data_IF_472831842281
#
_entry.id   IF_472831842281
#
_cell.length_a   1.000
_cell.length_b   1.000
_cell.length_c   1.000
_cell.angle_alpha   90.00
_cell.angle_beta   90.00
_cell.angle_gamma   90.00
#
_symmetry.space_group_name_H-M   'P 1'
#
loop_
_entity.id
_entity.type
_entity.pdbx_description
1 polymer ?
#
# COMPACT_ATOMS: atom_id res chain seq x y z
N UNK A 1 -4.41 -58.01 -52.99
CA UNK A 1 -4.91 -57.82 -51.61
C UNK A 1 -4.43 -57.62 -50.82
N UNK A 2 -2.84 -57.85 -50.54
CA UNK A 2 -1.98 -58.29 -48.84
C UNK A 2 -1.51 -56.90 -48.57
N UNK A 3 -1.63 -55.95 -49.90
CA UNK A 3 -0.69 -54.47 -50.10
C UNK A 3 -1.52 -53.14 -49.42
N UNK A 4 -2.53 -53.48 -49.70
CA UNK A 4 -4.04 -52.69 -48.81
C UNK A 4 -3.97 -52.61 -47.79
N UNK A 5 -3.95 -53.82 -46.92
CA UNK A 5 -4.15 -53.86 -45.87
C UNK A 5 -3.02 -53.69 -44.83
N UNK A 6 -1.79 -53.92 -45.55
CA UNK A 6 -0.64 -53.02 -44.51
C UNK A 6 -0.64 -51.68 -44.47
N UNK A 7 -1.43 -50.95 -46.06
CA UNK A 7 -1.15 -49.63 -45.45
C UNK A 7 -2.16 -49.33 -44.68
N UNK A 8 -3.26 -49.51 -44.53
CA UNK A 8 -4.36 -49.41 -43.66
C UNK A 8 -3.94 -49.75 -41.99
N UNK A 9 -3.27 -50.91 -41.95
CA UNK A 9 -2.76 -50.91 -40.42
C UNK A 9 -1.48 -50.15 -39.83
N UNK A 10 -1.02 -49.29 -41.45
CA UNK A 10 0.21 -48.38 -40.76
C UNK A 10 -0.49 -46.96 -40.95
N UNK A 11 -1.57 -46.56 -41.20
CA UNK A 11 -2.65 -45.49 -41.10
C UNK A 11 -3.22 -45.78 -39.86
N UNK A 12 -3.43 -46.35 -39.12
CA UNK A 12 -4.10 -46.41 -38.13
C UNK A 12 -3.39 -46.00 -36.35
N UNK A 13 -2.25 -46.83 -36.83
CA UNK A 13 -0.99 -46.42 -35.91
C UNK A 13 -0.39 -44.68 -36.00
N UNK A 14 -0.59 -44.66 -36.55
CA UNK A 14 -0.40 -43.09 -36.46
C UNK A 14 -1.47 -41.79 -35.77
N UNK A 15 -2.37 -42.25 -35.55
CA UNK A 15 -3.59 -41.25 -35.50
C UNK A 15 -3.21 -41.50 -33.69
N UNK A 16 -3.00 -42.42 -33.23
CA UNK A 16 -2.72 -42.74 -31.38
C UNK A 16 -1.66 -42.35 -30.46
N UNK A 17 -0.61 -40.99 -31.33
CA UNK A 17 0.56 -40.38 -31.00
C UNK A 17 0.07 -38.84 -30.61
N UNK A 18 -1.34 -38.37 -30.82
CA UNK A 18 -1.23 -36.93 -30.37
C UNK A 18 -2.56 -37.22 -29.23
N UNK A 19 -3.00 -37.94 -28.25
CA UNK A 19 -4.00 -38.31 -27.48
C UNK A 19 -2.77 -38.84 -26.16
N UNK A 20 -1.74 -38.42 -25.75
CA UNK A 20 -1.40 -38.59 -23.78
C UNK A 20 -0.80 -37.52 -23.62
N UNK A 21 -1.26 -36.00 -23.25
CA UNK A 21 0.18 -35.28 -22.32
C UNK A 21 -1.11 -34.28 -21.38
N UNK A 22 -1.93 -34.98 -20.67
CA UNK A 22 -2.48 -33.52 -19.79
C UNK A 22 -2.41 -34.15 -18.47
N UNK A 23 -1.22 -34.27 -17.93
CA UNK A 23 -0.73 -34.69 -16.53
C UNK A 23 0.22 -33.99 -15.99
N UNK A 24 -0.18 -33.27 -14.96
CA UNK A 24 0.40 -31.99 -13.87
C UNK A 24 1.35 -33.17 -13.44
N UNK A 25 2.68 -33.25 -13.20
CA UNK A 25 3.81 -33.83 -12.69
C UNK A 25 4.97 -32.55 -12.96
N UNK A 26 5.62 -32.51 -12.10
CA UNK A 26 6.50 -31.86 -12.21
C UNK A 26 7.93 -32.22 -12.75
N UNK A 27 8.27 -31.89 -14.60
CA UNK A 27 9.61 -32.23 -15.05
C UNK A 27 9.91 -30.70 -14.89
N UNK A 28 11.30 -31.14 -14.66
CA UNK A 28 12.43 -29.88 -15.25
C UNK A 28 12.88 -29.99 -16.81
N UNK A 29 11.95 -28.89 -17.49
CA UNK A 29 12.26 -28.95 -19.03
C UNK A 29 13.68 -28.23 -19.17
N UNK A 30 14.55 -28.79 -19.75
CA UNK A 30 15.59 -28.23 -20.08
C UNK A 30 15.01 -27.17 -21.31
N UNK A 31 14.97 -25.49 -21.44
CA UNK A 31 14.53 -24.74 -22.25
C UNK A 31 15.49 -24.67 -23.50
N UNK A 32 14.97 -25.42 -24.75
CA UNK A 32 15.66 -25.31 -26.21
C UNK A 32 15.97 -23.51 -26.73
N UNK A 33 17.26 -23.33 -26.87
CA UNK A 33 18.12 -22.50 -27.40
C UNK A 33 17.12 -21.22 -28.02
N UNK A 34 16.19 -21.41 -28.44
CA UNK A 34 15.06 -20.43 -29.42
C UNK A 34 13.97 -19.59 -28.53
N UNK A 35 14.05 -19.81 -27.27
CA UNK A 35 13.39 -19.19 -25.86
C UNK A 35 14.04 -17.95 -25.63
N UNK A 36 14.94 -17.37 -25.85
CA UNK A 36 16.35 -16.80 -25.34
C UNK A 36 16.11 -15.37 -26.17
N UNK A 37 15.43 -15.02 -26.89
CA UNK A 37 15.07 -14.02 -27.76
C UNK A 37 14.08 -12.90 -27.40
N UNK A 38 13.46 -12.54 -26.29
CA UNK A 38 12.42 -12.06 -26.11
C UNK A 38 12.09 -11.97 -24.00
N UNK A 39 12.99 -12.24 -23.66
CA UNK A 39 12.89 -11.31 -22.35
C UNK A 39 13.71 -10.79 -22.45
N UNK A 40 13.55 -9.20 -22.03
CA UNK A 40 14.54 -8.05 -21.19
C UNK A 40 15.02 -8.38 -20.21
N UNK A 41 16.30 -8.68 -20.50
CA UNK A 41 16.96 -8.66 -18.32
C UNK A 41 17.14 -7.37 -18.46
N UNK A 42 16.47 -6.56 -17.47
CA UNK A 42 16.51 -5.71 -16.84
C UNK A 42 17.53 -5.89 -15.84
N UNK A 43 18.22 -5.36 -15.91
CA UNK A 43 19.73 -5.24 -15.11
C UNK A 43 19.90 -5.49 -13.46
N UNK A 44 19.94 -6.56 -12.87
CA UNK A 44 19.82 -6.41 -11.23
C UNK A 44 18.68 -7.60 -10.77
N UNK A 45 17.49 -7.79 -11.77
CA UNK A 45 16.13 -8.43 -11.36
C UNK A 45 16.58 -10.11 -11.76
N UNK A 46 16.91 -11.01 -10.65
CA UNK A 46 16.41 -11.98 -10.92
C UNK A 46 15.42 -12.91 -11.51
N UNK A 47 15.45 -13.65 -12.17
CA UNK A 47 13.87 -14.52 -12.69
C UNK A 47 13.43 -14.85 -11.72
N UNK A 48 13.73 -15.33 -10.41
CA UNK A 48 12.81 -15.43 -9.35
C UNK A 48 11.97 -13.91 -8.50
N UNK A 49 13.33 -12.94 -8.86
CA UNK A 49 12.49 -11.92 -8.10
C UNK A 49 11.38 -11.70 -8.99
N UNK A 50 11.70 -11.47 -10.57
CA UNK A 50 10.73 -11.16 -11.68
C UNK A 50 9.49 -11.62 -11.50
N UNK A 51 9.63 -13.33 -11.11
CA UNK A 51 7.87 -14.14 -10.74
C UNK A 51 7.39 -13.61 -9.33
N UNK A 52 8.28 -13.09 -8.78
CA UNK A 52 7.60 -12.53 -7.42
C UNK A 52 7.16 -11.12 -7.62
N UNK A 53 7.48 -10.69 -8.39
CA UNK A 53 6.44 -8.93 -8.42
C UNK A 53 5.67 -9.13 -9.66
N UNK A 54 5.76 -10.11 -10.22
CA UNK A 54 4.59 -10.49 -11.06
C UNK A 54 3.65 -11.09 -10.41
N UNK A 55 3.27 -11.68 -9.74
CA UNK A 55 2.53 -12.00 -8.54
C UNK A 55 1.59 -11.62 -8.03
N UNK A 56 0.44 -11.64 -8.85
CA UNK A 56 -0.74 -10.86 -8.54
C UNK A 56 -1.33 -9.84 -9.32
N UNK A 57 -1.53 -9.71 -10.32
CA UNK A 57 -2.73 -9.23 -10.99
C UNK A 57 -3.83 -9.69 -10.76
N UNK A 58 -4.78 -9.28 -9.23
CA UNK A 58 -6.20 -10.40 -9.42
C UNK A 58 -6.87 -9.73 -10.44
N UNK A 59 -7.38 -10.89 -11.11
CA UNK A 59 -8.68 -10.34 -12.64
C UNK A 59 -9.26 -9.83 -12.12
N UNK A 60 -9.98 -8.26 -12.52
CA UNK A 60 -11.00 -7.60 -11.89
C UNK A 60 -12.25 -8.48 -11.65
N UNK A 61 -12.35 -9.90 -12.18
CA UNK A 61 -13.78 -10.89 -12.04
C UNK A 61 -13.57 -11.14 -10.45
N UNK A 62 -12.55 -11.37 -9.53
CA UNK A 62 -12.13 -12.06 -8.57
C UNK A 62 -12.58 -10.79 -7.83
N UNK A 63 -12.45 -9.37 -8.20
CA UNK A 63 -13.34 -8.39 -6.78
C UNK A 63 -14.48 -8.15 -6.64
N UNK A 64 -14.55 -7.90 -5.68
CA UNK A 64 -16.24 -7.49 -5.07
C UNK A 64 -16.32 -6.31 -4.70
N UNK A 65 -15.53 -5.76 -5.01
CA UNK A 65 -15.36 -3.82 -4.43
C UNK A 65 -14.31 -3.27 -5.12
N UNK A 66 -14.34 -2.03 -6.14
CA UNK A 66 -13.35 -1.52 -6.38
C UNK A 66 -13.51 0.24 -6.64
N UNK A 67 -12.41 0.76 -6.12
CA UNK A 67 -12.81 2.27 -6.23
C UNK A 67 -11.71 2.92 -6.62
N UNK A 68 -11.04 3.75 -7.44
CA UNK A 68 -9.92 4.58 -7.86
C UNK A 68 -9.96 5.90 -7.87
N UNK A 69 -9.05 6.04 -6.94
CA UNK A 69 -8.74 7.56 -6.27
C UNK A 69 -7.24 8.19 -7.12
N UNK A 70 -7.38 9.39 -7.14
CA UNK A 70 -6.40 10.15 -7.24
C UNK A 70 -6.38 11.06 -6.31
N UNK A 71 -4.65 10.85 -6.13
CA UNK A 71 -4.09 12.05 -4.60
C UNK A 71 -2.73 12.65 -5.42
N UNK A 72 -2.88 13.88 -4.69
CA UNK A 72 -1.90 14.41 -4.70
C UNK A 72 -0.69 14.56 -3.15
N UNK A 73 0.76 13.67 -3.66
CA UNK A 73 1.44 13.65 -2.53
C UNK A 73 1.86 15.34 -2.73
N UNK A 74 2.06 15.98 -1.63
CA UNK A 74 2.98 16.70 -1.25
C UNK A 74 4.73 16.16 -0.73
N UNK A 75 5.37 16.74 -1.28
CA UNK A 75 7.09 16.46 -0.68
C UNK A 75 7.07 17.02 0.22
N UNK A 76 6.73 18.21 0.59
CA UNK A 76 6.73 18.80 1.50
C UNK A 76 6.46 18.26 3.67
N UNK A 77 5.74 17.03 2.89
CA UNK A 77 5.05 16.61 4.16
C UNK A 77 5.71 15.30 4.81
N UNK A 78 6.70 15.33 5.59
CA UNK A 78 7.83 14.23 6.53
C UNK A 78 7.29 13.20 5.80
N UNK A 79 5.75 12.29 5.96
CA UNK A 79 5.71 11.58 5.21
C UNK A 79 6.17 10.73 4.00
N UNK A 80 6.02 12.10 3.18
CA UNK A 80 6.36 11.74 1.52
C UNK A 80 7.62 12.22 1.77
N UNK A 81 8.73 12.76 2.59
CA UNK A 81 10.39 13.07 2.69
C UNK A 81 10.98 12.30 1.63
N UNK A 82 11.17 10.95 2.23
CA UNK A 82 11.27 10.09 1.32
C UNK A 82 11.74 9.92 -0.03
N UNK A 83 10.19 10.91 -0.86
CA UNK A 83 10.51 10.43 -2.22
C UNK A 83 11.59 11.63 -2.81
N UNK A 84 11.85 12.67 -2.10
CA UNK A 84 13.01 13.73 -2.42
C UNK A 84 14.09 13.86 -2.00
N UNK A 85 14.21 12.85 -1.00
CA UNK A 85 15.97 12.68 -0.49
C UNK A 85 16.37 11.66 -1.56
N UNK A 86 17.67 11.90 -1.90
CA UNK A 86 18.54 13.23 -2.02
C UNK A 86 18.67 13.77 -3.07
N UNK A 87 18.63 15.05 -2.65
CA UNK A 87 18.27 16.30 -3.64
C UNK A 87 19.75 16.13 -4.89
N UNK A 88 20.62 15.97 -4.09
CA UNK A 88 21.90 15.23 -5.03
C UNK A 88 22.26 14.28 -4.83
N UNK A 89 22.45 13.59 -5.97
CA UNK A 89 22.74 12.35 -6.30
C UNK A 89 23.95 11.68 -5.51
N UNK A 90 23.41 10.89 -4.42
CA UNK A 90 24.67 10.33 -3.41
C UNK A 90 24.96 8.87 -4.24
N UNK A 91 26.29 8.38 -4.29
CA UNK A 91 26.29 7.08 -4.86
C UNK A 91 25.87 5.90 -4.82
N UNK A 92 24.64 5.33 -4.91
CA UNK A 92 23.84 4.41 -5.00
C UNK A 92 22.73 4.50 -4.51
N UNK A 93 22.54 6.01 -3.94
CA UNK A 93 20.76 6.41 -4.13
C UNK A 93 20.51 7.53 -4.67
N UNK A 94 19.36 7.27 -5.46
CA UNK A 94 18.58 8.55 -6.49
C UNK A 94 16.99 8.60 -5.80
N UNK A 95 16.98 9.74 -5.94
CA UNK A 95 15.55 9.89 -6.15
C UNK A 95 14.67 9.15 -6.91
N UNK A 96 13.21 9.62 -6.23
CA UNK A 96 12.24 8.49 -7.56
C UNK A 96 12.06 9.36 -8.96
N UNK A 97 12.48 10.66 -8.69
CA UNK A 97 12.58 11.58 -9.74
C UNK A 97 13.51 11.15 -11.09
N UNK A 98 14.88 10.99 -10.12
CA UNK A 98 16.06 10.66 -11.38
C UNK A 98 15.89 9.41 -11.76
N UNK A 99 15.10 8.39 -10.76
CA UNK A 99 15.08 6.81 -11.07
C UNK A 99 14.21 6.85 -12.40
N UNK A 100 13.47 7.36 -12.49
CA UNK A 100 12.20 7.01 -13.32
C UNK A 100 12.83 8.21 -14.70
N UNK A 101 13.45 9.33 -14.95
CA UNK A 101 14.16 9.90 -15.58
C UNK A 101 15.20 9.21 -16.42
N UNK A 102 16.09 8.75 -15.61
CA UNK A 102 16.83 8.00 -15.80
C UNK A 102 16.43 6.48 -16.84
N UNK A 103 15.46 5.67 -16.50
CA UNK A 103 15.11 4.71 -17.19
C UNK A 103 13.91 4.85 -18.26
N UNK A 104 13.41 5.85 -17.90
CA UNK A 104 12.85 6.18 -19.51
C UNK A 104 13.89 7.22 -21.16
N UNK A 105 15.06 8.02 -20.08
CA UNK A 105 15.92 8.05 -21.12
C UNK A 105 16.61 6.59 -21.86
N UNK A 106 17.09 5.30 -21.05
CA UNK A 106 17.50 4.64 -21.36
C UNK A 106 16.29 3.11 -22.67
N UNK A 107 14.83 3.87 -22.68
CA UNK A 107 13.51 3.11 -22.88
C UNK A 107 13.52 2.36 -22.66
N UNK A 108 14.06 1.87 -21.34
CA UNK A 108 13.49 0.70 -20.00
C UNK A 108 12.16 1.14 -20.10
N UNK A 109 11.78 2.40 -19.57
CA UNK A 109 10.50 3.02 -18.91
C UNK A 109 9.55 3.37 -20.01
N UNK A 110 7.98 3.22 -19.94
CA UNK A 110 7.47 3.71 -21.08
C UNK A 110 6.53 5.21 -20.15
N UNK A 111 6.47 5.98 -20.75
CA UNK A 111 6.03 7.43 -19.93
C UNK A 111 4.49 7.66 -21.04
N UNK A 112 3.10 7.95 -19.95
CA UNK A 112 1.98 7.98 -20.52
C UNK A 112 1.66 9.58 -20.63
N UNK A 113 0.94 10.28 -21.68
CA UNK A 113 0.31 11.97 -21.42
C UNK A 113 -0.06 11.99 -21.08
N UNK A 114 -0.37 13.18 -19.78
CA UNK A 114 -1.12 13.37 -18.79
C UNK A 114 -2.58 14.18 -19.21
N UNK A 115 -3.73 13.64 -19.40
CA UNK A 115 -4.67 14.03 -20.41
C UNK A 115 -5.36 14.91 -18.81
N UNK A 116 -5.56 15.78 -18.63
CA UNK A 116 -7.11 16.60 -18.15
C UNK A 116 -8.53 16.10 -18.06
N UNK A 117 -8.54 14.72 -18.62
CA UNK A 117 -9.68 14.50 -18.95
C UNK A 117 -9.62 13.04 -18.30
N UNK A 118 -9.30 11.94 -19.23
CA UNK A 118 -9.36 10.87 -18.66
C UNK A 118 -8.09 9.85 -18.99
N UNK A 119 -7.20 8.86 -17.73
CA UNK A 119 -5.81 8.85 -18.04
C UNK A 119 -6.47 7.82 -18.80
N UNK A 120 -5.25 7.33 -19.74
CA UNK A 120 -5.48 6.35 -21.16
C UNK A 120 -4.12 5.32 -20.78
N UNK A 121 -3.70 4.34 -20.47
CA UNK A 121 -2.67 4.01 -20.18
C UNK A 121 -2.48 3.04 -22.05
N UNK A 122 -2.78 3.52 -22.78
CA UNK A 122 -3.01 2.53 -24.24
C UNK A 122 -1.45 3.30 -24.57
N UNK A 123 -0.97 2.45 -25.93
CA UNK A 123 0.24 2.91 -26.91
C UNK A 123 0.14 3.95 -27.35
N UNK A 124 -1.30 4.53 -27.98
CA UNK A 124 -1.21 5.15 -28.62
C UNK A 124 -1.25 6.99 -27.85
N UNK A 125 -1.20 6.74 -26.10
CA UNK A 125 -0.78 8.09 -25.82
C UNK A 125 0.64 8.06 -25.12
N UNK A 126 1.31 6.63 -25.77
CA UNK A 126 2.61 6.89 -25.25
C UNK A 126 3.02 8.20 -25.03
N UNK A 127 4.27 8.90 -24.59
CA UNK A 127 5.06 10.10 -24.79
C UNK A 127 6.16 9.57 -25.54
N UNK A 128 7.02 10.13 -26.27
CA UNK A 128 8.15 10.08 -26.84
C UNK A 128 8.92 10.76 -25.78
N UNK A 129 10.74 10.62 -25.41
CA UNK A 129 11.05 10.80 -24.30
C UNK A 129 11.93 12.33 -24.37
N UNK A 130 11.82 12.62 -26.32
CA UNK A 130 12.27 13.32 -26.96
C UNK A 130 11.47 14.62 -26.23
N UNK A 131 9.97 14.74 -26.68
CA UNK A 131 8.83 15.68 -26.69
C UNK A 131 8.91 15.52 -25.26
N UNK A 132 8.73 15.09 -24.10
CA UNK A 132 8.97 15.42 -22.96
C UNK A 132 10.23 16.61 -22.55
N UNK A 133 11.68 15.70 -22.97
CA UNK A 133 12.80 16.72 -22.36
C UNK A 133 12.74 18.17 -23.31
N UNK A 134 11.88 17.86 -24.31
CA UNK A 134 12.01 19.58 -25.32
C UNK A 134 10.90 20.17 -24.16
N UNK A 135 9.89 19.65 -23.73
CA UNK A 135 8.56 20.34 -23.79
C UNK A 135 9.31 21.06 -21.91
N UNK A 136 10.05 19.97 -20.78
CA UNK A 136 10.06 20.82 -19.83
C UNK A 136 11.54 21.21 -19.78
N UNK A 137 12.28 21.19 -20.99
CA UNK A 137 13.53 22.31 -21.38
C UNK A 137 14.81 21.53 -20.24
N UNK A 138 14.95 20.08 -20.41
CA UNK A 138 15.66 19.52 -19.82
C UNK A 138 16.74 19.24 -20.96
N UNK A 139 18.32 19.25 -20.43
CA UNK A 139 19.02 19.35 -21.88
C UNK A 139 19.23 17.96 -21.71
N UNK A 140 19.83 17.51 -22.99
CA UNK A 140 20.36 15.73 -23.08
C UNK A 140 21.07 15.75 -23.79
N UNK A 141 21.77 14.82 -24.43
CA UNK A 141 22.40 14.24 -25.87
C UNK A 141 22.10 13.12 -26.11
N UNK A 142 22.60 12.61 -27.39
CA UNK A 142 22.30 10.96 -27.57
C UNK A 142 23.13 10.36 -27.48
N UNK A 143 22.49 9.13 -26.74
CA UNK A 143 23.09 8.19 -25.68
C UNK A 143 23.94 7.11 -26.69
N UNK A 144 25.29 6.55 -26.73
CA UNK A 144 25.53 5.89 -27.14
C UNK A 144 24.69 4.28 -27.49
N UNK A 145 24.00 3.78 -28.83
CA UNK A 145 23.28 2.94 -29.32
C UNK A 145 21.84 3.52 -29.77
N UNK A 146 22.05 4.94 -29.30
CA UNK A 146 20.86 5.68 -30.11
C UNK A 146 20.71 5.32 -30.95
N UNK A 147 19.18 4.51 -31.40
CA UNK A 147 19.06 4.10 -32.86
C UNK A 147 17.54 4.92 -33.71
N UNK A 148 17.68 5.37 -34.79
CA UNK A 148 16.28 6.19 -35.26
C UNK A 148 14.77 5.36 -35.04
N UNK A 149 14.87 4.10 -34.62
CA UNK A 149 13.57 3.22 -33.96
C UNK A 149 13.72 3.26 -32.83
N UNK A 150 14.78 3.52 -31.88
CA UNK A 150 14.79 3.47 -30.05
C UNK A 150 15.71 4.44 -29.69
N UNK A 151 15.52 5.66 -29.93
CA UNK A 151 16.26 6.71 -29.26
C UNK A 151 16.57 6.72 -28.17
N UNK A 152 17.76 6.90 -27.38
CA UNK A 152 18.06 6.50 -26.28
C UNK A 152 18.92 7.65 -26.40
N UNK A 153 18.87 8.48 -24.78
CA UNK A 153 19.25 9.45 -24.36
C UNK A 153 19.86 9.62 -23.36
N UNK A 154 21.35 10.39 -23.04
CA UNK A 154 22.00 10.52 -21.99
C UNK A 154 21.99 11.97 -21.23
N UNK A 155 21.12 11.88 -20.03
CA UNK A 155 21.03 13.17 -19.31
C UNK A 155 22.26 13.22 -18.33
N UNK A 156 22.72 14.28 -18.34
CA UNK A 156 23.73 14.88 -16.88
C UNK A 156 23.14 14.99 -16.10
N UNK A 157 23.45 14.39 -14.75
CA UNK A 157 22.83 14.34 -13.06
C UNK A 157 22.41 15.70 -13.06
N UNK A 158 23.16 16.31 -13.36
CA UNK A 158 22.78 18.26 -13.01
C UNK A 158 21.81 18.98 -14.08
N UNK A 159 21.32 18.16 -14.99
CA UNK A 159 20.90 18.86 -16.17
C UNK A 159 19.11 17.83 -15.75
N UNK A 160 19.02 17.12 -14.60
CA UNK A 160 18.02 16.61 -14.16
C UNK A 160 17.37 17.69 -12.88
N UNK A 161 15.72 18.09 -13.04
CA UNK A 161 16.06 19.13 -12.22
C UNK A 161 14.74 18.49 -10.89
N UNK A 162 15.53 18.04 -10.31
CA UNK A 162 15.04 16.64 -9.37
C UNK A 162 14.13 17.81 -7.72
N UNK A 163 14.81 19.04 -8.15
CA UNK A 163 14.09 20.41 -6.92
C UNK A 163 13.41 20.71 -7.79
N UNK A 164 13.05 20.76 -8.43
CA UNK A 164 12.04 21.56 -8.79
C UNK A 164 10.71 20.57 -9.08
N UNK A 165 10.53 19.39 -8.89
CA UNK A 165 9.53 18.56 -8.14
C UNK A 165 9.07 18.20 -7.36
N UNK A 166 7.82 19.27 -6.44
CA UNK A 166 7.83 19.14 -5.13
C UNK A 166 6.58 18.21 -4.94
N UNK A 167 5.82 17.49 -5.92
CA UNK A 167 4.65 16.91 -5.70
C UNK A 167 4.68 15.99 -7.00
N UNK A 168 3.55 14.64 -6.54
CA UNK A 168 3.42 13.48 -7.44
C UNK A 168 2.05 13.31 -7.10
N UNK A 169 1.48 13.11 -8.26
CA UNK A 169 0.08 12.81 -8.52
C UNK A 169 0.41 11.31 -8.62
N UNK A 170 -0.77 10.60 -8.26
CA UNK A 170 -0.65 9.10 -8.06
C UNK A 170 -2.26 8.89 -8.50
N UNK A 171 -2.25 7.16 -8.71
CA UNK A 171 -3.69 6.86 -8.75
C UNK A 171 -3.58 5.29 -8.38
N UNK A 172 -4.44 5.80 -7.10
CA UNK A 172 -4.96 4.34 -6.36
C UNK A 172 -6.03 3.62 -6.40
N UNK A 173 -5.55 2.34 -6.69
CA UNK A 173 -7.15 1.41 -6.60
C UNK A 173 -7.04 0.76 -5.08
N UNK A 174 -8.23 1.20 -4.58
CA UNK A 174 -9.04 0.62 -3.39
C UNK A 174 -9.62 -0.85 -4.07
N UNK A 175 -8.97 -2.05 -3.22
CA UNK A 175 -9.77 -3.17 -3.79
C UNK A 175 -10.23 -4.20 -3.30
N UNK A 176 -11.48 -4.48 -2.79
CA UNK A 176 -11.63 -5.84 -2.16
C UNK A 176 -11.76 -7.25 -2.64
N UNK A 177 -11.03 -7.72 -2.14
CA UNK A 177 -11.09 -9.07 -3.25
C UNK A 177 -11.61 -9.97 -2.28
N UNK A 178 -12.22 -10.80 -3.07
CA UNK A 178 -13.44 -12.08 -2.24
C UNK A 178 -12.31 -13.20 -1.88
N UNK A 179 -11.49 -13.54 -2.51
CA UNK A 179 -10.49 -14.76 -2.21
C UNK A 179 -9.90 -14.77 -0.17
N UNK A 180 -9.23 -13.55 -0.58
CA UNK A 180 -8.35 -13.25 0.71
C UNK A 180 -9.20 -12.29 1.42
N UNK A 181 -10.78 -11.49 1.44
CA UNK A 181 -11.21 -10.90 1.88
C UNK A 181 -11.02 -9.71 3.08
N UNK A 182 -10.19 -9.10 1.98
CA UNK A 182 -8.91 -8.49 2.88
C UNK A 182 -9.26 -6.99 1.72
N UNK A 183 -8.89 -5.84 2.35
CA UNK A 183 -9.07 -4.58 1.39
C UNK A 183 -7.50 -4.26 1.41
N UNK A 184 -7.02 -3.76 -0.09
CA UNK A 184 -5.61 -3.64 -0.11
C UNK A 184 -5.34 -2.20 -1.63
N UNK A 185 -4.92 -1.13 -0.71
CA UNK A 185 -4.57 -0.52 -1.36
C UNK A 185 -3.23 -0.59 -2.48
N UNK A 186 -3.57 -0.62 -4.36
CA UNK A 186 -2.31 -0.68 -5.12
C UNK A 186 -2.20 0.45 -5.59
N UNK A 187 -1.00 1.04 -5.91
CA UNK A 187 -1.03 2.44 -6.66
C UNK A 187 -1.18 1.91 -8.53
N UNK A 188 -1.49 2.62 -8.98
CA UNK A 188 -1.90 1.78 -10.50
C UNK A 188 -0.86 2.49 -11.09
N UNK A 189 -0.39 4.00 -10.86
CA UNK A 189 0.48 4.74 -11.83
C UNK A 189 0.95 6.32 -10.98
N UNK A 190 1.94 6.40 -11.39
CA UNK A 190 2.73 7.68 -10.46
C UNK A 190 3.11 9.02 -11.77
N UNK A 191 2.90 9.98 -11.10
CA UNK A 191 2.86 11.12 -12.65
C UNK A 191 3.73 12.21 -11.60
N UNK A 192 5.41 12.73 -11.96
CA UNK A 192 5.72 13.48 -11.45
C UNK A 192 5.20 14.99 -11.77
N UNK A 193 5.37 15.74 -10.68
CA UNK A 193 4.76 17.37 -10.69
C UNK A 193 5.73 18.10 -10.67
N UNK A 194 5.90 19.39 -11.67
CA UNK A 194 6.89 19.89 -11.56
C UNK A 194 6.49 20.97 -11.23
N UNK A 195 6.97 22.44 -9.79
CA UNK A 195 6.50 23.33 -9.74
C UNK A 195 7.46 24.70 -9.72
N UNK A 196 7.14 25.37 -10.63
CA UNK A 196 7.85 26.58 -11.47
C UNK A 196 7.03 27.88 -10.68
N UNK A 197 7.43 28.61 -9.69
CA UNK A 197 7.16 29.79 -9.36
C UNK A 197 7.27 30.48 -10.68
N UNK A 198 6.38 31.23 -11.03
CA UNK A 198 5.90 32.11 -11.44
C UNK A 198 6.92 34.02 -11.29
N UNK A 199 7.59 34.68 -12.06
CA UNK A 199 8.46 35.86 -11.80
C UNK A 199 7.74 36.44 -10.82
N UNK A 200 6.38 36.38 -10.25
CA UNK A 200 5.66 37.35 -9.52
C UNK A 200 5.49 37.30 -8.34
N UNK A 201 6.36 35.89 -7.65
CA UNK A 201 5.95 35.99 -6.19
C UNK A 201 4.60 35.18 -5.67
N UNK A 202 3.80 34.58 -7.02
CA UNK A 202 2.64 33.98 -7.09
C UNK A 202 2.89 32.54 -6.78
N UNK A 203 1.64 31.98 -6.32
CA UNK A 203 2.18 30.76 -5.96
C UNK A 203 2.52 29.61 -7.22
N UNK A 204 3.20 28.33 -6.56
CA UNK A 204 3.88 27.86 -7.86
C UNK A 204 3.06 27.69 -9.02
N UNK A 205 3.21 27.38 -9.80
CA UNK A 205 2.05 26.70 -10.97
C UNK A 205 2.92 25.41 -11.05
N UNK A 206 1.96 24.41 -11.04
CA UNK A 206 1.99 22.66 -11.28
C UNK A 206 1.65 22.45 -12.41
N UNK A 207 2.74 21.77 -12.73
CA UNK A 207 3.31 21.55 -14.38
C UNK A 207 3.46 19.66 -14.35
N UNK A 208 2.18 18.95 -14.04
CA UNK A 208 2.21 17.75 -14.53
C UNK A 208 2.73 16.70 -15.77
N UNK A 209 3.98 16.26 -15.70
CA UNK A 209 4.80 15.61 -16.74
C UNK A 209 4.37 14.66 -17.59
N UNK A 210 4.07 13.09 -16.96
CA UNK A 210 3.78 12.45 -17.62
C UNK A 210 3.49 10.86 -16.39
N UNK A 211 2.74 10.32 -16.94
CA UNK A 211 2.20 8.91 -16.14
C UNK A 211 3.25 8.13 -16.42
N UNK A 212 3.67 7.32 -15.56
CA UNK A 212 3.92 5.79 -15.10
C UNK A 212 3.13 4.81 -14.51
N UNK A 213 2.87 3.97 -15.28
CA UNK A 213 2.53 2.27 -14.36
C UNK A 213 3.42 2.50 -13.81
N UNK A 214 2.85 2.15 -12.58
CA UNK A 214 3.39 1.18 -11.21
C UNK A 214 4.29 -0.16 -11.70
N UNK A 215 3.27 -1.07 -11.77
CA UNK A 215 4.02 -2.37 -12.34
C UNK A 215 5.18 -2.42 -13.23
N UNK A 216 5.38 -1.23 -14.21
CA UNK A 216 6.10 -1.25 -15.44
C UNK A 216 7.69 -0.02 -13.86
N UNK A 217 7.59 0.14 -13.01
CA UNK A 217 8.20 0.99 -12.60
C UNK A 217 8.89 -0.22 -11.51
N UNK A 218 8.32 -0.60 -10.94
CA UNK A 218 8.13 -1.78 -9.71
C UNK A 218 9.39 -1.95 -9.55
N UNK A 219 10.02 -3.41 -11.01
CA UNK A 219 11.81 -4.20 -10.87
C UNK A 219 12.56 -3.15 -10.81
N UNK A 220 12.30 -1.42 -10.86
CA UNK A 220 13.96 -0.46 -10.21
C UNK A 220 13.25 -0.31 -9.24
N UNK A 221 12.63 -0.07 -8.54
CA UNK A 221 12.13 0.81 -7.04
C UNK A 221 12.41 -0.49 -5.90
N UNK A 222 12.19 -1.45 -6.52
CA UNK A 222 12.12 -2.86 -5.15
C UNK A 222 13.69 -2.92 -4.81
N UNK A 223 14.28 -2.53 -5.80
CA UNK A 223 15.76 -3.16 -5.28
C UNK A 223 16.49 -1.77 -4.63
N UNK A 224 15.75 -0.74 -4.27
CA UNK A 224 16.60 0.79 -4.11
C UNK A 224 15.68 0.99 -2.59
N UNK A 225 16.86 0.68 -2.09
CA UNK A 225 16.16 1.63 0.12
C UNK A 225 16.35 2.91 0.06
N UNK A 226 15.11 3.01 0.88
CA UNK A 226 15.05 4.32 1.34
C UNK A 226 15.16 4.46 3.14
N UNK A 227 15.22 5.23 3.58
CA UNK A 227 14.24 6.00 4.97
C UNK A 227 13.37 6.41 4.61
N UNK A 228 12.60 5.80 5.78
CA UNK A 228 10.95 6.34 5.53
C UNK A 228 10.94 7.31 6.95
N UNK A 229 11.90 7.73 7.69
CA UNK A 229 11.37 8.42 9.43
C UNK A 229 12.68 9.14 9.85
N UNK A 230 12.97 10.15 10.38
CA UNK A 230 14.09 10.62 10.86
C UNK A 230 14.63 10.04 11.84
N UNK A 231 13.40 9.85 12.68
CA UNK A 231 14.20 9.39 14.08
C UNK A 231 14.75 7.77 13.74
N UNK A 232 14.51 7.49 12.27
CA UNK A 232 15.40 5.75 12.16
C UNK A 232 15.58 6.14 11.03
N UNK A 233 17.12 6.88 10.61
CA UNK A 233 17.59 7.00 9.19
C UNK A 233 18.29 5.35 9.01
N UNK A 234 17.59 3.88 9.26
CA UNK A 234 18.32 2.85 8.42
C UNK A 234 17.34 2.77 7.58
N UNK A 235 18.01 2.39 6.57
CA UNK A 235 17.42 1.94 4.93
C UNK A 235 16.87 0.90 4.96
N UNK A 236 15.57 0.47 5.86
CA UNK A 236 14.71 -0.89 5.69
C UNK A 236 14.10 -0.96 4.99
N UNK A 237 13.37 -0.10 4.68
CA UNK A 237 12.40 0.07 4.02
C UNK A 237 12.65 0.12 1.91
N UNK A 238 12.05 -0.17 1.26
CA UNK A 238 12.12 -0.03 -0.11
C UNK A 238 11.18 1.15 -0.86
N UNK A 239 11.24 1.47 -1.58
CA UNK A 239 10.21 2.61 -2.90
C UNK A 239 9.55 1.78 -3.17
N UNK A 240 9.63 0.63 -3.09
CA UNK A 240 8.07 -0.39 -3.49
C UNK A 240 7.51 -0.89 -2.30
N UNK A 241 7.93 -0.75 -1.14
CA UNK A 241 7.22 -1.46 0.20
C UNK A 241 6.65 -0.12 0.99
N UNK A 242 7.47 1.07 0.30
CA UNK A 242 6.68 2.37 0.76
C UNK A 242 5.16 2.81 0.34
N UNK A 243 4.86 2.17 -1.22
CA UNK A 243 3.75 2.52 -1.75
C UNK A 243 2.92 1.23 -1.09
N UNK A 244 3.30 0.28 -1.12
CA UNK A 244 2.25 -1.04 -1.01
C UNK A 244 1.98 -0.59 0.58
N UNK A 245 2.88 -0.72 1.34
CA UNK A 245 2.59 -0.42 2.86
C UNK A 245 1.28 1.38 2.76
N UNK A 246 1.37 1.80 1.93
CA UNK A 246 0.66 3.50 2.13
C UNK A 246 1.22 4.04 3.09
N UNK A 247 2.71 4.08 3.39
CA UNK A 247 3.16 4.76 4.17
C UNK A 247 3.40 7.01 3.61
N UNK A 248 2.70 6.90 2.22
CA UNK A 248 2.40 8.38 2.07
C UNK A 248 0.99 9.31 2.53
N UNK A 249 1.64 10.16 2.57
CA UNK A 249 0.39 11.37 2.94
C UNK A 249 -0.49 12.11 1.41
N UNK A 250 -1.51 11.94 1.30
CA UNK A 250 -2.10 13.02 0.03
C UNK A 250 -3.25 13.22 0.08
N UNK A 251 -3.75 14.27 -0.47
CA UNK A 251 -5.23 15.01 -0.40
C UNK A 251 -5.95 14.37 -1.66
N UNK A 252 -7.38 13.85 -1.72
CA UNK A 252 -7.65 12.88 -2.65
C UNK A 252 -8.11 14.73 -3.34
N UNK A 253 -7.50 14.56 -4.64
CA UNK A 253 -7.94 15.79 -6.05
C UNK A 253 -8.86 15.47 -6.70
N UNK A 254 -9.02 13.98 -7.44
CA UNK A 254 -9.99 13.62 -8.09
C UNK A 254 -10.88 12.17 -7.47
N UNK A 255 -11.73 11.73 -8.45
CA UNK A 255 -11.84 10.37 -8.42
C UNK A 255 -12.62 10.21 -9.51
N UNK A 256 -12.30 8.84 -9.60
CA UNK A 256 -13.19 7.76 -10.86
C UNK A 256 -14.90 8.27 -10.66
N UNK A 257 -15.31 9.14 -11.16
CA UNK A 257 -16.43 9.53 -10.95
C UNK A 257 -17.21 9.41 -12.53
N UNK A 258 -18.55 9.42 -12.56
CA UNK A 258 -19.31 9.68 -14.05
C UNK A 258 -18.96 10.63 -14.61
N UNK A 259 -19.10 11.99 -14.31
CA UNK A 259 -18.95 13.41 -14.64
C UNK A 259 -17.23 13.63 -15.11
N UNK A 260 -16.68 12.77 -14.62
CA UNK A 260 -15.23 12.78 -14.85
C UNK A 260 -14.61 14.67 -14.54
N UNK A 261 -15.20 15.24 -13.37
CA UNK A 261 -14.86 15.70 -13.00
C UNK A 261 -13.80 15.68 -11.44
N UNK A 262 -12.91 16.73 -11.69
CA UNK A 262 -12.55 16.96 -10.32
C UNK A 262 -12.95 17.23 -8.53
N UNK A 263 -12.39 17.04 -7.73
CA UNK A 263 -13.38 17.25 -6.92
C UNK A 263 -13.27 18.70 -6.25
N UNK A 264 -12.56 19.69 -6.61
CA UNK A 264 -12.62 21.01 -7.02
C UNK A 264 -13.30 21.95 -7.59
N UNK A 265 -13.99 20.79 -8.91
CA UNK A 265 -15.22 21.44 -10.13
C UNK A 265 -16.24 20.91 -9.92
N UNK A 266 -16.29 20.15 -8.62
CA UNK A 266 -18.17 19.61 -7.49
C UNK A 266 -18.10 20.59 -6.27
N UNK A 267 -17.02 20.61 -6.02
CA UNK A 267 -17.11 21.79 -4.26
C UNK A 267 -16.19 22.73 -4.74
N UNK A 268 -16.76 23.97 -5.17
CA UNK A 268 -15.87 25.09 -5.27
C UNK A 268 -15.13 25.58 -3.93
N UNK A 269 -16.51 25.45 -2.88
CA UNK A 269 -15.98 25.94 -1.91
C UNK A 269 -15.02 24.81 -0.86
N UNK A 270 -13.73 25.69 -0.27
CA UNK A 270 -12.77 25.27 0.35
C UNK A 270 -13.30 24.21 1.65
N UNK A 271 -14.32 24.32 2.47
CA UNK A 271 -14.83 23.79 3.26
C UNK A 271 -15.47 22.68 2.73
N UNK A 272 -16.49 22.54 1.86
CA UNK A 272 -17.15 21.68 1.19
C UNK A 272 -16.32 20.59 0.64
N UNK A 273 -15.07 21.23 0.24
CA UNK A 273 -14.17 20.59 -0.78
C UNK A 273 -13.38 19.63 0.55
N UNK A 274 -12.80 19.87 1.50
CA UNK A 274 -12.22 19.21 2.88
C UNK A 274 -13.16 18.48 3.32
N UNK A 275 -14.87 18.22 3.82
CA UNK A 275 -15.51 18.06 4.15
C UNK A 275 -15.91 16.49 3.19
N UNK A 276 -15.95 16.57 1.95
CA UNK A 276 -16.29 16.08 0.93
C UNK A 276 -14.91 14.48 0.95
N UNK A 277 -13.62 15.30 0.85
CA UNK A 277 -12.81 14.44 1.23
C UNK A 277 -12.23 13.80 2.35
N UNK A 278 -12.82 14.31 3.57
CA UNK A 278 -12.73 13.06 4.37
C UNK A 278 -13.80 12.60 4.61
N UNK A 279 -14.97 13.11 3.83
CA UNK A 279 -16.14 11.59 3.64
C UNK A 279 -15.94 10.58 2.88
N UNK A 280 -15.21 11.16 1.74
CA UNK A 280 -14.78 9.68 1.09
C UNK A 280 -13.56 8.86 1.44
N UNK A 281 -12.57 9.97 2.34
CA UNK A 281 -11.25 8.53 2.80
C UNK A 281 -12.12 7.98 3.82
N UNK A 282 -13.10 8.98 5.38
CA UNK A 282 -13.56 7.99 5.75
C UNK A 282 -14.65 6.72 5.37
N UNK A 283 -15.31 6.83 4.01
CA UNK A 283 -15.87 5.95 3.69
C UNK A 283 -14.77 4.51 2.77
N UNK A 284 -13.97 4.79 2.73
CA UNK A 284 -12.92 3.34 2.13
C UNK A 284 -12.13 2.94 3.35
N UNK A 285 -11.93 3.85 4.56
CA UNK A 285 -11.52 3.29 5.93
C UNK A 285 -12.40 2.33 6.52
N UNK A 286 -13.92 2.81 6.47
CA UNK A 286 -15.08 2.05 7.46
C UNK A 286 -15.65 1.04 6.02
N UNK A 287 -14.82 0.92 5.06
CA UNK A 287 -15.69 -0.20 3.85
C UNK A 287 -15.84 -2.04 4.53
N UNK A 288 -14.27 -1.83 4.90
CA UNK A 288 -14.01 -3.66 5.68
C UNK A 288 -14.80 -3.77 7.07
N UNK A 289 -15.22 -2.92 7.81
CA UNK A 289 -15.62 -2.64 9.12
C UNK A 289 -17.50 -3.10 8.86
N UNK A 290 -17.82 -2.30 7.48
CA UNK A 290 -19.26 -2.80 7.35
C UNK A 290 -19.57 -3.87 6.69
N UNK A 291 -18.46 -4.71 6.28
CA UNK A 291 -18.81 -6.24 5.96
C UNK A 291 -19.14 -7.15 7.02
N UNK A 292 -18.32 -7.05 8.30
CA UNK A 292 -17.98 -8.10 9.15
C UNK A 292 -18.97 -7.32 10.34
N UNK A 293 -19.70 -8.62 11.11
CA UNK A 293 -20.47 -8.44 12.32
C UNK A 293 -19.44 -7.73 13.37
N UNK A 294 -19.79 -6.22 13.87
CA UNK A 294 -19.11 -5.87 15.04
C UNK A 294 -19.16 -6.87 15.94
N UNK A 295 -17.78 -6.78 16.44
CA UNK A 295 -17.51 -7.89 18.08
C UNK A 295 -18.46 -7.18 19.17
N UNK A 296 -18.50 -8.19 20.70
CA UNK A 296 -19.24 -8.23 21.60
C UNK A 296 -18.63 -7.27 22.04
N UNK A 297 -17.63 -6.37 22.58
CA UNK A 297 -17.32 -5.31 22.96
C UNK A 297 -17.29 -4.38 22.25
N UNK A 298 -17.10 -3.96 21.34
CA UNK A 298 -17.60 -2.70 20.20
C UNK A 298 -19.22 -2.67 19.67
N UNK A 299 -19.86 -3.37 20.17
CA UNK A 299 -21.27 -3.29 20.64
C UNK A 299 -21.90 -3.26 21.83
N UNK A 300 -20.86 -3.68 22.73
CA UNK A 300 -21.50 -2.75 24.33
C UNK A 300 -20.76 -1.23 24.20
N UNK A 301 -19.48 -1.18 23.55
CA UNK A 301 -18.75 0.13 23.50
C UNK A 301 -20.06 1.40 22.81
N UNK A 302 -21.10 1.01 22.31
CA UNK A 302 -21.55 1.70 21.30
C UNK A 302 -23.10 1.86 21.86
N UNK A 303 -23.31 0.60 22.82
CA UNK A 303 -24.42 1.14 23.64
C UNK A 303 -24.13 2.05 24.47
N UNK A 304 -22.71 2.23 25.51
CA UNK A 304 -22.38 3.02 26.09
C UNK A 304 -22.23 4.26 25.85
N UNK A 305 -21.74 4.24 24.75
CA UNK A 305 -21.94 5.45 23.67
C UNK A 305 -23.04 6.05 23.40
N UNK A 306 -24.24 5.18 23.05
CA UNK A 306 -25.51 5.57 23.04
C UNK A 306 -26.18 5.95 23.75
N UNK A 307 -25.70 5.50 25.17
CA UNK A 307 -26.47 6.08 26.58
C UNK A 307 -25.79 7.36 26.94
N UNK A 308 -24.10 7.70 26.51
CA UNK A 308 -23.62 8.76 27.34
C UNK A 308 -24.52 9.91 25.91
N UNK A 309 -24.12 9.62 24.85
CA UNK A 309 -24.95 10.57 23.91
C UNK A 309 -26.32 11.40 24.28
N UNK A 310 -27.27 10.65 24.84
CA UNK A 310 -29.12 10.39 25.48
C UNK A 310 -28.43 11.02 26.55
N UNK A 311 -27.90 10.52 27.77
CA UNK A 311 -27.64 11.67 28.81
C UNK A 311 -27.14 12.98 28.86
N UNK A 312 -26.02 12.97 28.02
CA UNK A 312 -25.71 14.64 27.31
C UNK A 312 -27.05 15.28 26.27
N UNK A 313 -27.97 14.36 25.91
CA UNK A 313 -28.47 15.08 24.75
C UNK A 313 -29.79 15.53 26.34
N UNK A 314 -30.39 14.24 26.79
CA UNK A 314 -31.60 15.08 27.84
C UNK A 314 -30.85 15.81 29.00
N UNK A 315 -29.71 16.55 28.99
CA UNK A 315 -29.08 17.44 29.62
C UNK A 315 -29.06 17.06 31.55
N UNK A 316 -29.04 15.85 32.05
CA UNK A 316 -28.83 15.65 32.97
C UNK A 316 -27.67 15.54 33.39
N UNK A 317 -26.63 16.56 32.52
CA UNK A 317 -24.95 16.60 33.21
C UNK A 317 -25.24 18.03 33.87
N UNK A 318 -26.01 18.60 34.63
CA UNK A 318 -25.80 19.76 35.51
C UNK A 318 -26.50 19.86 36.80
N UNK A 319 -26.49 18.15 37.34
CA UNK A 319 -27.04 17.73 38.69
C UNK A 319 -25.49 16.72 39.65
N UNK A 320 -24.46 16.82 39.51
CA UNK A 320 -23.66 16.43 40.46
C UNK A 320 -22.31 17.33 40.61
N UNK A 321 -22.40 18.57 40.46
CA UNK A 321 -21.94 19.68 41.58
C UNK A 321 -23.09 20.41 42.78
N UNK A 322 -23.21 19.62 43.89
CA UNK A 322 -23.33 20.68 44.77
C UNK A 322 -24.53 20.39 45.58
N UNK A 323 -24.31 19.52 46.77
CA UNK A 323 -25.74 19.42 47.58
C UNK A 323 -25.11 18.50 48.37
N UNK A 324 -25.10 18.16 49.78
CA UNK A 324 -25.10 19.20 50.76
C UNK A 324 -24.22 18.91 52.29
N UNK A 325 -23.35 19.95 52.80
CA UNK A 325 -22.30 19.47 53.68
C UNK A 325 -23.19 19.97 55.09
N UNK A 326 -22.73 19.19 56.03
CA UNK A 326 -23.11 19.39 57.42
C UNK A 326 -24.47 19.00 58.26
N UNK A 327 -24.75 18.12 58.96
CA UNK A 327 -24.68 18.50 60.45
C UNK A 327 -24.62 17.01 61.25
N UNK A 328 -23.48 17.60 61.94
CA UNK A 328 -23.71 17.01 63.68
C UNK A 328 -22.14 17.79 64.05
N UNK A 329 -22.05 18.73 65.29
CA UNK A 329 -21.00 19.09 66.00
C UNK A 329 -21.51 18.75 67.47
N UNK A 330 -20.81 17.89 68.55
CA UNK A 330 -19.40 18.42 69.19
C UNK A 330 -18.92 17.35 70.51
N UNK A 331 -17.86 17.43 70.75
CA UNK A 331 -16.91 17.86 71.56
C UNK A 331 -15.55 17.20 71.41
N UNK A 332 -14.48 17.62 72.65
CA UNK A 332 -13.04 17.56 71.91
C UNK A 332 -12.20 17.15 72.80
N UNK A 333 -10.83 16.43 72.62
CA UNK A 333 -9.59 16.32 73.75
C UNK A 333 -9.46 15.22 74.05
N UNK A 334 -7.80 14.36 72.98
CA UNK A 334 -6.46 14.81 73.87
C UNK A 334 -5.32 14.20 72.76
N UNK A 335 -4.82 15.08 72.80
CA UNK A 335 -2.98 14.37 72.28
C UNK A 335 -2.46 13.13 72.29
N UNK A 336 -1.76 13.16 71.65
CA UNK A 336 -0.61 12.77 71.53
C UNK A 336 0.31 12.41 70.48
N UNK A 337 1.45 13.04 70.77
CA UNK A 337 3.02 12.63 69.30
C UNK A 337 3.46 12.11 70.03
N UNK A 338 4.19 11.37 68.72
CA UNK A 338 5.47 10.90 68.42
C UNK A 338 5.62 10.32 66.90
N UNK A 339 6.57 11.54 66.21
CA UNK A 339 7.79 11.57 65.97
C UNK A 339 8.91 10.81 65.02
N UNK A 340 8.49 11.84 63.84
CA UNK A 340 10.06 11.42 63.64
C UNK A 340 11.03 10.21 63.37
N UNK A 341 11.18 9.82 62.10
CA UNK A 341 12.32 9.89 61.75
C UNK A 341 12.46 9.85 60.07
N UNK A 342 13.71 10.45 58.90
CA UNK A 342 13.81 10.57 57.94
C UNK A 342 15.25 9.63 58.38
N UNK A 343 15.70 8.61 57.14
CA UNK A 343 16.73 8.43 56.82
C UNK A 343 16.89 7.66 55.66
N UNK A 344 18.15 8.65 54.53
CA UNK A 344 18.38 7.83 53.36
C UNK A 344 19.31 7.20 53.57
N UNK A 345 19.69 5.91 52.06
CA UNK A 345 21.03 5.90 51.45
C UNK A 345 21.12 3.96 50.72
N UNK A 346 21.46 4.37 49.99
CA UNK A 346 21.66 3.10 49.17
C UNK A 346 22.88 1.87 49.10
N UNK A 347 22.39 1.27 48.33
CA UNK A 347 23.42 0.38 47.79
C UNK A 347 23.02 -1.59 48.12
N UNK A 348 23.12 -1.96 46.85
CA UNK A 348 23.97 -3.44 46.58
C UNK A 348 23.21 -4.20 46.10
N UNK A 349 23.82 -5.25 44.73
CA UNK A 349 23.51 -5.84 43.84
C UNK A 349 23.57 -7.49 44.38
N UNK A 350 22.54 -7.99 44.07
CA UNK A 350 23.21 -9.34 43.77
C UNK A 350 21.95 -10.41 43.28
N UNK A 351 22.18 -11.16 42.24
CA UNK A 351 21.32 -12.42 41.45
C UNK A 351 21.23 -13.74 42.79
N UNK A 352 19.75 -14.35 42.26
CA UNK A 352 19.79 -15.48 42.36
C UNK A 352 18.52 -15.87 41.65
N UNK A 353 18.63 -17.16 41.12
CA UNK A 353 17.55 -17.53 40.11
C UNK A 353 16.63 -18.45 40.30
N UNK A 354 15.58 -18.57 39.46
CA UNK A 354 14.04 -18.60 39.64
C UNK A 354 13.16 -20.01 40.34
N UNK A 355 12.23 -20.22 41.01
CA UNK A 355 11.43 -20.89 41.42
C UNK A 355 10.24 -21.45 40.63
N UNK A 356 9.98 -22.38 40.88
CA UNK A 356 9.38 -23.25 40.16
C UNK A 356 7.62 -22.96 40.58
N UNK A 357 7.03 -23.36 39.54
CA UNK A 357 5.16 -23.74 38.89
C UNK A 357 4.41 -23.96 40.37
N UNK A 358 3.12 -23.37 40.13
CA UNK A 358 2.46 -24.22 40.68
C UNK A 358 1.28 -23.58 39.78
N UNK A 359 0.40 -24.80 39.69
CA UNK A 359 -0.83 -24.82 38.86
C UNK A 359 -2.07 -25.18 39.82
N UNK A 360 -3.15 -24.57 39.48
CA UNK A 360 -4.70 -24.50 39.99
C UNK A 360 -5.12 -25.82 39.51
N UNK A 361 -5.77 -26.64 40.65
CA UNK A 361 -6.50 -28.10 40.19
C UNK A 361 -7.88 -27.90 39.45
N UNK A 362 -7.77 -28.80 38.48
CA UNK A 362 -9.34 -28.97 37.76
C UNK A 362 -10.56 -29.22 39.11
N UNK A 363 -11.52 -28.41 38.59
CA UNK A 363 -13.02 -28.99 39.23
C UNK A 363 -13.10 -30.02 38.80
N UNK A 364 -13.72 -31.59 39.87
CA UNK A 364 -14.82 -32.58 39.40
C UNK A 364 -16.00 -32.21 39.61
N UNK A 365 -16.84 -32.37 38.46
CA UNK A 365 -18.01 -33.10 38.09
C UNK A 365 -18.83 -33.79 38.60
N UNK A 366 -19.60 -33.64 39.09
CA UNK A 366 -20.13 -35.02 39.93
C UNK A 366 -21.35 -35.24 39.04
N UNK A 367 -21.97 -36.27 38.34
CA UNK A 367 -23.10 -37.28 37.72
C UNK A 367 -23.81 -37.63 38.91
N UNK A 368 -25.28 -37.97 38.64
CA UNK A 368 -26.45 -39.06 38.78
C UNK A 368 -27.06 -39.22 37.57
N UNK A 369 -26.62 -40.39 36.81
CA UNK A 369 -27.20 -41.51 36.45
C UNK A 369 -29.00 -41.82 36.01
N UNK A 370 -28.89 -41.60 34.90
CA UNK A 370 -30.45 -42.57 34.38
C UNK A 370 -30.61 -43.10 32.68
N UNK A 371 -30.37 -44.57 33.14
CA UNK A 371 -30.74 -45.35 31.60
C UNK A 371 -30.08 -45.01 30.03
N UNK A 372 -29.56 -45.91 30.35
CA UNK A 372 -29.80 -47.02 29.14
C UNK A 372 -30.01 -46.88 27.57
N UNK A 373 -29.58 -46.81 26.57
CA UNK A 373 -29.51 -48.00 25.42
C UNK A 373 -28.80 -48.02 24.32
N UNK A 374 -27.68 -49.40 24.49
CA UNK A 374 -27.20 -49.83 23.48
C UNK A 374 -27.58 -50.09 22.40
N UNK A 375 -27.12 -50.10 20.88
CA UNK A 375 -27.23 -51.03 19.63
C UNK A 375 -25.61 -50.78 19.30
N UNK A 376 -24.89 -51.98 18.80
CA UNK A 376 -23.62 -52.20 18.19
C UNK A 376 -23.69 -51.85 16.81
N UNK A 377 -22.11 -50.93 16.53
CA UNK A 377 -21.56 -51.47 15.68
C UNK A 377 -21.52 -52.93 14.49
N UNK A 378 -21.35 -51.94 13.12
CA UNK A 378 -20.61 -52.94 11.93
C UNK A 378 -20.10 -52.26 10.88
N UNK A 379 -18.85 -52.27 11.09
CA UNK A 379 -18.46 -52.22 9.45
C UNK A 379 -18.53 -53.43 8.80
N UNK A 380 -18.95 -52.75 7.41
CA UNK A 380 -18.09 -53.48 6.25
C UNK A 380 -17.49 -52.58 5.64
#
# INVERSE_FOLDING_TARGET
MKKFLLTAIALFIGVCAFAQDASSSSSVVRRKASDRNTRQDSPGVTQRMQNRLEGSSTDDSELQWMRVMYRSLDLTKDANGALYYPDEPVEGQDNLFRIIMKRMADGSLRGYEYLDGREVFSDDFKVNMRDVLDRFYILYSEAKGSTEKNPRFAIEESDIPASEVLSYYIIERWEFDRRSNRMRTLVEAICPVLHRAGDFGAEAIRYPMFWVRYDDLRPYITTQNIFTDDDNNLATCTYDDYFRLGLYEGDIYKTRNLKNKSLMQLYPDPDELAHARDSIQQRLDNYEKKLWVPSLEELAARREAAEKAEALASGDAAASETSVAEDSVEKPASTRASRTKRGAQKSSASKTKPAKVKKPKSVKASTPSSATRSVRNRKR
#
